data_IF_702613739336
#
_entry.id   IF_702613739336
#
_cell.length_a   1.000
_cell.length_b   1.000
_cell.length_c   1.000
_cell.angle_alpha   90.00
_cell.angle_beta   90.00
_cell.angle_gamma   90.00
#
_symmetry.space_group_name_H-M   'P 1'
#
loop_
_entity.id
_entity.type
_entity.pdbx_description
1 polymer ?
#
# COMPACT_ATOMS: atom_id res chain seq x y z
N UNK A 1 -25.20 -3.87 10.82
CA UNK A 1 -24.29 -5.03 11.07
C UNK A 1 -24.70 -6.06 11.89
N UNK A 2 -23.92 -6.99 12.14
CA UNK A 2 -24.26 -8.06 13.31
C UNK A 2 -25.58 -7.84 14.18
N UNK A 3 -26.58 -8.36 14.05
CA UNK A 3 -27.06 -8.22 15.13
C UNK A 3 -28.17 -7.30 15.07
N UNK A 4 -28.33 -6.50 13.66
CA UNK A 4 -29.64 -5.28 13.39
C UNK A 4 -29.22 -4.29 13.84
N UNK A 5 -28.16 -3.74 14.38
CA UNK A 5 -27.93 -2.81 15.13
C UNK A 5 -27.31 -1.72 13.79
N UNK A 6 -27.76 -0.09 14.29
CA UNK A 6 -27.48 1.11 13.81
C UNK A 6 -25.94 1.00 13.23
N UNK A 7 -25.23 1.64 12.52
CA UNK A 7 -24.07 2.53 12.10
C UNK A 7 -23.44 3.64 13.28
N UNK A 8 -22.58 3.01 13.99
CA UNK A 8 -21.82 3.83 15.07
C UNK A 8 -22.47 3.40 16.60
N UNK A 9 -23.44 2.30 16.70
CA UNK A 9 -24.01 1.97 17.75
C UNK A 9 -22.97 1.10 18.37
N UNK A 10 -23.07 0.56 20.09
CA UNK A 10 -21.99 -0.45 20.33
C UNK A 10 -22.70 -1.65 19.89
N UNK A 11 -21.23 -2.36 19.68
CA UNK A 11 -21.76 -3.47 18.57
C UNK A 11 -22.06 -3.45 17.41
N UNK A 12 -21.64 -2.40 16.50
CA UNK A 12 -21.69 -2.01 15.18
C UNK A 12 -21.02 -0.91 14.98
N UNK A 13 -20.06 -0.57 15.42
CA UNK A 13 -18.63 0.66 15.68
C UNK A 13 -17.86 0.19 14.55
N UNK A 14 -17.26 0.81 13.67
CA UNK A 14 -15.77 1.03 12.85
C UNK A 14 -15.10 1.22 13.20
N UNK A 15 -13.98 1.14 12.64
CA UNK A 15 -12.54 1.60 12.74
C UNK A 15 -12.77 3.26 12.78
N UNK A 16 -13.27 3.70 11.58
CA UNK A 16 -13.84 5.37 11.45
C UNK A 16 -14.60 5.92 12.62
N UNK A 17 -15.44 5.17 13.53
CA UNK A 17 -15.88 5.60 14.59
C UNK A 17 -15.13 6.11 15.39
N UNK A 18 -13.78 5.07 15.71
CA UNK A 18 -12.76 5.62 17.43
C UNK A 18 -11.78 6.00 16.72
N UNK A 19 -10.88 5.61 15.51
CA UNK A 19 -9.80 5.88 15.22
C UNK A 19 -9.69 7.71 14.58
N UNK A 20 -10.88 8.12 13.62
CA UNK A 20 -10.57 9.14 12.78
C UNK A 20 -11.66 10.04 13.28
N UNK A 21 -11.41 11.36 12.59
CA UNK A 21 -12.20 12.31 12.66
C UNK A 21 -12.95 12.94 11.11
N UNK A 22 -14.31 13.29 10.74
CA UNK A 22 -14.86 13.36 9.45
C UNK A 22 -13.97 14.51 9.21
N UNK A 23 -13.91 14.57 7.98
CA UNK A 23 -13.81 15.52 7.14
C UNK A 23 -14.81 16.45 6.56
N UNK A 24 -14.31 17.99 6.88
CA UNK A 24 -15.32 18.80 6.77
C UNK A 24 -15.09 19.54 5.25
N UNK A 25 -16.25 20.23 4.87
CA UNK A 25 -16.62 20.91 3.37
C UNK A 25 -15.97 22.34 3.86
N UNK A 26 -16.03 22.87 2.88
CA UNK A 26 -15.88 24.70 2.83
C UNK A 26 -16.79 25.06 3.90
N UNK A 27 -18.08 24.42 3.38
CA UNK A 27 -18.90 25.03 4.96
C UNK A 27 -19.38 24.71 5.90
N UNK A 28 -18.14 23.73 6.53
CA UNK A 28 -17.90 22.85 7.68
C UNK A 28 -19.05 21.88 8.30
N UNK A 29 -19.48 21.26 7.11
CA UNK A 29 -20.60 20.09 7.21
C UNK A 29 -19.55 18.74 6.71
N UNK A 30 -19.68 17.57 7.39
CA UNK A 30 -19.28 16.30 6.97
C UNK A 30 -18.70 15.90 5.82
N UNK A 31 -17.89 15.57 5.03
CA UNK A 31 -17.80 15.18 3.56
C UNK A 31 -18.92 13.91 3.44
N UNK A 32 -19.25 13.49 2.53
CA UNK A 32 -19.82 12.15 2.16
C UNK A 32 -18.50 11.09 2.60
N UNK A 33 -18.48 10.06 3.15
CA UNK A 33 -17.47 9.30 3.69
C UNK A 33 -18.01 8.43 2.23
N UNK A 34 -18.79 8.29 1.54
CA UNK A 34 -18.86 7.20 0.21
C UNK A 34 -18.82 8.14 -0.97
N UNK A 35 -18.00 8.98 -1.28
CA UNK A 35 -18.12 9.72 -2.36
C UNK A 35 -17.69 8.87 -3.76
N UNK A 36 -18.34 9.32 -4.75
CA UNK A 36 -18.35 8.82 -6.24
C UNK A 36 -17.04 8.54 -6.31
N UNK A 37 -16.43 7.54 -6.45
CA UNK A 37 -15.10 7.23 -7.47
C UNK A 37 -14.86 7.75 -8.56
N UNK A 38 -13.41 7.19 -8.74
CA UNK A 38 -13.27 7.47 -10.44
C UNK A 38 -12.59 6.31 -10.94
N UNK A 39 -13.63 4.88 -10.47
CA UNK A 39 -13.07 3.87 -11.21
C UNK A 39 -12.23 3.11 -10.80
N UNK A 40 -11.41 3.40 -9.79
CA UNK A 40 -10.10 2.79 -9.13
C UNK A 40 -10.59 1.62 -8.23
N UNK A 41 -10.49 0.33 -8.48
CA UNK A 41 -11.01 -0.75 -7.43
C UNK A 41 -9.75 -1.16 -6.65
N UNK A 42 -8.78 -1.62 -7.27
CA UNK A 42 -7.78 -2.12 -6.16
C UNK A 42 -6.43 -1.73 -6.46
N UNK A 43 -5.84 -2.23 -5.60
CA UNK A 43 -3.99 -1.42 -5.55
C UNK A 43 -3.27 -2.98 -6.27
N UNK A 44 -3.06 -2.64 -7.55
CA UNK A 44 -1.92 -3.48 -8.22
C UNK A 44 -0.92 -3.45 -7.56
N UNK A 45 -0.02 -2.69 -7.29
CA UNK A 45 1.91 -2.80 -6.37
C UNK A 45 1.94 -1.22 -5.84
N UNK A 46 2.71 -1.37 -4.93
CA UNK A 46 3.37 -0.31 -4.25
C UNK A 46 5.08 -0.67 -4.47
N UNK A 47 5.61 0.71 -4.24
CA UNK A 47 6.95 0.32 -4.31
C UNK A 47 7.90 1.24 -3.19
N UNK A 48 8.77 0.42 -3.08
CA UNK A 48 9.80 0.85 -2.11
C UNK A 48 10.91 1.26 -2.72
N UNK A 49 11.07 2.34 -2.16
CA UNK A 49 12.03 3.40 -2.47
C UNK A 49 13.27 3.62 -1.29
N UNK A 50 14.20 2.18 -1.24
CA UNK A 50 15.75 2.23 -0.31
C UNK A 50 16.75 2.79 0.02
N UNK A 51 17.29 3.19 0.59
CA UNK A 51 18.91 3.85 0.75
C UNK A 51 19.99 2.88 0.00
N UNK A 52 20.94 2.96 -0.26
CA UNK A 52 22.07 2.27 -0.86
C UNK A 52 22.45 1.73 -0.09
N UNK A 53 22.79 0.02 -0.92
CA UNK A 53 23.03 -1.10 0.39
C UNK A 53 21.40 -1.57 0.66
N UNK A 54 20.82 -1.01 0.90
CA UNK A 54 19.41 -2.15 1.37
C UNK A 54 18.13 -2.61 0.84
N UNK A 55 18.99 -2.74 -0.72
CA UNK A 55 17.91 -3.47 -1.72
C UNK A 55 17.88 -5.02 -1.30
N UNK A 56 19.16 -5.64 -1.05
CA UNK A 56 19.05 -6.88 -0.65
C UNK A 56 18.52 -6.69 1.36
N UNK A 57 18.54 -6.66 2.06
CA UNK A 57 17.92 -6.25 3.60
C UNK A 57 16.94 -6.32 2.93
N UNK A 58 16.06 -5.41 2.09
CA UNK A 58 14.59 -5.32 2.24
C UNK A 58 14.27 -6.78 0.98
N UNK A 59 14.39 -6.72 0.08
CA UNK A 59 14.22 -8.37 -0.53
C UNK A 59 14.30 -9.24 0.29
N UNK A 60 15.12 -9.30 0.98
CA UNK A 60 15.32 -11.02 2.13
C UNK A 60 14.51 -10.66 3.70
N UNK A 61 14.15 -9.78 3.60
CA UNK A 61 12.92 -9.48 4.57
C UNK A 61 11.79 -10.04 4.29
N UNK A 62 11.13 -9.83 2.79
CA UNK A 62 10.22 -10.51 1.88
C UNK A 62 9.93 -11.67 1.70
N UNK A 63 11.53 -12.24 1.48
CA UNK A 63 11.40 -13.54 0.90
C UNK A 63 11.78 -14.19 2.54
N UNK A 64 12.23 -14.00 3.11
CA UNK A 64 12.12 -15.12 4.64
C UNK A 64 11.09 -15.12 5.72
N UNK A 65 10.46 -14.04 5.48
CA UNK A 65 9.10 -13.52 6.38
C UNK A 65 7.81 -14.05 5.52
N UNK A 66 7.78 -13.36 4.60
CA UNK A 66 6.61 -13.87 4.07
C UNK A 66 6.46 -14.60 2.77
N UNK A 67 7.41 -15.53 2.32
CA UNK A 67 7.98 -16.07 0.85
C UNK A 67 7.35 -15.74 -0.04
N UNK A 68 8.43 -14.45 -0.21
CA UNK A 68 7.84 -13.75 -1.79
C UNK A 68 9.22 -13.74 -2.12
N UNK A 69 9.27 -13.86 -3.46
CA UNK A 69 9.79 -14.43 -4.55
C UNK A 69 10.20 -12.92 -5.59
N UNK A 70 11.54 -13.12 -5.88
CA UNK A 70 12.08 -12.44 -6.74
C UNK A 70 11.52 -12.99 -8.55
N UNK A 71 10.67 -11.61 -9.00
CA UNK A 71 10.60 -12.46 -10.20
C UNK A 71 11.09 -11.60 -11.68
N UNK A 72 11.74 -10.59 -11.13
CA UNK A 72 12.53 -10.11 -12.05
C UNK A 72 13.57 -8.81 -11.85
N UNK A 73 14.74 -8.65 -12.24
CA UNK A 73 15.28 -7.54 -11.76
C UNK A 73 15.85 -6.78 -12.67
N UNK A 74 16.50 -5.49 -13.05
CA UNK A 74 16.39 -3.95 -13.43
C UNK A 74 17.30 -3.14 -12.48
N UNK A 75 18.58 -3.46 -14.13
CA UNK A 75 18.97 -2.01 -13.99
C UNK A 75 19.21 -1.13 -14.69
N UNK A 76 18.77 0.32 -14.97
CA UNK A 76 18.54 1.01 -15.24
C UNK A 76 19.72 2.17 -15.39
N UNK A 77 20.10 2.25 -16.52
CA UNK A 77 21.49 3.90 -16.35
C UNK A 77 20.85 4.76 -17.11
N UNK A 78 20.52 5.55 -16.51
CA UNK A 78 20.44 6.59 -17.44
C UNK A 78 21.26 7.84 -17.57
N UNK A 79 21.21 9.02 -18.19
CA UNK A 79 22.03 9.92 -19.13
C UNK A 79 22.89 10.44 -17.75
N UNK A 80 22.29 10.62 -16.43
CA UNK A 80 22.69 11.21 -15.51
C UNK A 80 23.04 10.18 -13.68
N UNK A 81 21.90 9.49 -13.93
CA UNK A 81 21.49 8.86 -12.59
C UNK A 81 20.93 7.21 -12.74
N UNK A 82 21.43 6.64 -12.08
CA UNK A 82 21.16 4.89 -12.52
C UNK A 82 19.92 4.60 -10.99
N UNK A 83 19.41 3.49 -11.47
CA UNK A 83 18.62 2.84 -10.76
C UNK A 83 18.33 1.54 -10.44
N UNK A 84 18.63 0.49 -9.55
CA UNK A 84 18.49 -0.49 -9.76
C UNK A 84 17.40 -0.98 -9.00
N UNK A 85 16.10 -2.43 -8.85
CA UNK A 85 15.23 -2.77 -8.80
C UNK A 85 14.93 -3.86 -8.82
N UNK A 86 14.05 -4.41 -7.54
CA UNK A 86 14.08 -5.50 -7.64
C UNK A 86 12.81 -6.24 -7.83
N UNK A 87 11.55 -6.26 -8.74
CA UNK A 87 10.26 -6.75 -8.68
C UNK A 87 10.33 -8.02 -7.46
N UNK A 88 9.29 -7.89 -6.22
CA UNK A 88 9.20 -9.02 -5.39
C UNK A 88 7.29 -9.40 -5.84
N UNK A 89 7.09 -10.38 -5.33
CA UNK A 89 5.97 -11.00 -5.34
C UNK A 89 5.80 -12.02 -4.58
N UNK A 90 4.56 -11.79 -3.91
CA UNK A 90 4.08 -12.65 -2.87
C UNK A 90 3.19 -14.30 -3.31
N UNK A 91 3.24 -15.17 -2.24
CA UNK A 91 3.31 -16.40 -2.88
C UNK A 91 1.96 -17.17 -3.61
N UNK A 92 0.83 -15.42 -2.90
CA UNK A 92 -0.74 -15.69 -3.53
C UNK A 92 -0.82 -14.68 -4.89
N UNK A 93 0.12 -14.21 -5.25
CA UNK A 93 0.57 -13.42 -6.55
C UNK A 93 -0.68 -12.18 -6.34
N UNK A 94 -0.79 -11.54 -5.39
CA UNK A 94 -2.04 -10.55 -4.85
C UNK A 94 -0.95 -9.26 -4.68
N UNK A 95 0.15 -9.33 -4.26
CA UNK A 95 1.10 -8.42 -3.03
C UNK A 95 2.33 -7.89 -4.18
N UNK A 96 2.52 -7.32 -4.86
CA UNK A 96 3.48 -7.15 -5.66
C UNK A 96 4.52 -5.57 -4.79
N UNK A 97 5.84 -5.87 -4.79
CA UNK A 97 6.38 -5.04 -3.93
C UNK A 97 8.12 -4.84 -5.24
N UNK A 98 7.84 -3.61 -6.38
CA UNK A 98 9.25 -3.69 -6.43
C UNK A 98 10.34 -2.77 -5.41
N UNK A 99 11.05 -3.10 -5.09
CA UNK A 99 12.46 -2.55 -4.34
C UNK A 99 13.44 -1.63 -4.96
N UNK A 100 13.56 -0.42 -5.03
CA UNK A 100 14.24 0.33 -5.81
C UNK A 100 15.36 0.83 -4.97
N UNK A 101 16.43 0.99 -5.57
CA UNK A 101 17.89 1.51 -4.98
C UNK A 101 18.65 2.33 -5.75
N UNK A 102 19.19 3.94 -5.58
CA UNK A 102 20.10 4.51 -6.14
C UNK A 102 21.54 4.13 -6.62
N UNK A 103 21.70 3.89 -8.16
CA UNK A 103 22.79 3.14 -8.11
C UNK A 103 24.14 4.16 -7.96
#
# INVERSE_FOLDING_TARGET
GKGGAEAGAIGNISIYDVDFVPLLDAAGQPVDPNPVGHGLTEIDHLTHNVFRGRMKEWSEFYERFFNFREVRYFDIEGKLTGLKSKAMTSPCGKIRIPINESS
#
